data_IF_626801307778
#
_entry.id   IF_626801307778
#
_cell.length_a   1.000
_cell.length_b   1.000
_cell.length_c   1.000
_cell.angle_alpha   90.00
_cell.angle_beta   90.00
_cell.angle_gamma   90.00
#
_symmetry.space_group_name_H-M   'P 1'
#
loop_
_entity.id
_entity.type
_entity.pdbx_description
1 polymer ?
#
# COMPACT_ATOMS: atom_id res chain seq x y z
N UNK A 1 -20.27 -35.60 -8.23
CA UNK A 1 -20.36 -35.39 -7.60
C UNK A 1 -19.37 -35.49 -5.64
N UNK A 2 -18.84 -36.65 -6.36
CA UNK A 2 -17.79 -37.26 -5.39
C UNK A 2 -16.46 -36.23 -5.59
N UNK A 3 -16.23 -35.87 -6.73
CA UNK A 3 -14.98 -35.28 -6.67
C UNK A 3 -14.78 -33.62 -6.01
N UNK A 4 -15.62 -32.57 -6.38
CA UNK A 4 -16.36 -31.57 -5.74
C UNK A 4 -16.63 -31.85 -4.04
N UNK A 5 -17.01 -32.69 -3.59
CA UNK A 5 -16.67 -32.67 -2.06
C UNK A 5 -15.57 -33.51 -1.39
N UNK A 6 -14.50 -33.78 -2.10
CA UNK A 6 -12.97 -33.82 -1.81
C UNK A 6 -12.84 -32.80 -1.74
N UNK A 7 -12.85 -31.91 -2.56
CA UNK A 7 -12.07 -30.65 -2.50
C UNK A 7 -12.29 -29.21 -1.71
N UNK A 8 -13.98 -29.61 -1.23
CA UNK A 8 -14.59 -28.79 -0.25
C UNK A 8 -14.15 -29.34 1.21
N UNK A 9 -13.60 -30.51 1.68
CA UNK A 9 -13.23 -30.68 2.44
C UNK A 9 -11.31 -30.81 3.18
N UNK A 10 -11.10 -30.20 2.25
CA UNK A 10 -9.39 -29.77 2.54
C UNK A 10 -9.24 -28.35 2.71
N UNK A 11 -10.22 -27.54 2.20
CA UNK A 11 -10.11 -25.99 2.43
C UNK A 11 -10.78 -25.75 3.65
N UNK A 12 -10.91 -26.79 4.49
CA UNK A 12 -11.78 -26.28 5.67
C UNK A 12 -11.29 -26.32 7.12
N UNK A 13 -9.91 -27.24 7.00
CA UNK A 13 -9.37 -27.34 7.74
C UNK A 13 -7.43 -27.12 7.95
N UNK A 14 -7.31 -25.77 7.42
CA UNK A 14 -6.29 -24.89 7.48
C UNK A 14 -6.40 -24.05 8.51
N UNK A 15 -5.89 -24.18 10.16
CA UNK A 15 -5.52 -23.85 10.87
C UNK A 15 -4.44 -22.57 10.89
N UNK A 16 -4.12 -21.73 11.16
CA UNK A 16 -3.00 -20.77 10.58
C UNK A 16 -1.65 -21.49 11.76
N UNK A 17 -0.86 -22.54 11.14
CA UNK A 17 0.54 -22.58 11.72
C UNK A 17 1.42 -21.42 10.83
N UNK A 18 2.69 -21.23 11.97
CA UNK A 18 3.17 -19.67 11.22
C UNK A 18 4.52 -20.61 10.45
N UNK A 19 4.26 -20.67 8.78
CA UNK A 19 5.44 -21.03 8.10
C UNK A 19 6.38 -20.33 8.41
N UNK A 20 8.13 -20.74 8.88
CA UNK A 20 9.12 -19.87 8.72
C UNK A 20 10.23 -20.72 8.05
N UNK A 21 10.24 -20.06 6.74
CA UNK A 21 11.07 -20.18 5.83
C UNK A 21 12.47 -19.56 6.11
N UNK A 22 13.20 -20.70 6.27
CA UNK A 22 14.99 -20.43 6.79
C UNK A 22 15.92 -20.74 5.06
N UNK A 23 16.05 -19.45 4.97
CA UNK A 23 16.87 -18.99 3.38
C UNK A 23 18.55 -19.27 4.31
N UNK A 24 18.99 -20.04 3.76
CA UNK A 24 20.62 -20.32 4.45
C UNK A 24 21.07 -19.88 3.19
N UNK A 25 21.57 -18.32 2.66
CA UNK A 25 23.04 -18.44 1.45
C UNK A 25 24.48 -18.19 2.68
N UNK A 26 25.23 -18.89 2.57
CA UNK A 26 26.74 -18.88 2.48
C UNK A 26 27.46 -17.95 1.72
N UNK A 27 27.71 -16.98 2.49
CA UNK A 27 29.05 -16.11 1.69
C UNK A 27 29.90 -15.84 2.77
N UNK A 28 31.16 -16.10 2.07
CA UNK A 28 32.37 -16.01 2.63
C UNK A 28 32.77 -14.27 2.63
N UNK A 29 32.70 -13.36 3.63
CA UNK A 29 32.88 -12.49 3.78
C UNK A 29 34.68 -11.80 3.62
N UNK A 30 35.07 -11.71 3.17
CA UNK A 30 36.54 -10.91 2.87
C UNK A 30 36.25 -9.55 3.27
N UNK A 31 37.49 -9.46 5.16
CA UNK A 31 37.20 -8.39 5.75
C UNK A 31 37.90 -6.76 5.03
N UNK A 32 36.85 -6.64 4.67
CA UNK A 32 37.34 -4.88 4.06
C UNK A 32 37.45 -4.06 5.53
N UNK A 33 38.48 -3.31 5.66
CA UNK A 33 38.33 -2.62 6.24
C UNK A 33 36.66 -1.31 5.91
N UNK A 34 36.02 -1.48 6.99
CA UNK A 34 34.62 -0.27 6.85
C UNK A 34 34.95 1.14 7.02
N UNK A 35 35.59 1.93 5.90
CA UNK A 35 35.60 3.27 5.73
C UNK A 35 34.26 3.91 6.10
N UNK A 36 34.24 4.16 6.91
CA UNK A 36 32.78 5.33 7.80
C UNK A 36 32.14 6.22 6.38
N UNK A 37 31.04 5.58 5.68
CA UNK A 37 31.35 6.76 4.51
C UNK A 37 29.75 7.21 4.82
N UNK A 38 30.71 8.93 4.74
CA UNK A 38 29.65 9.81 5.39
C UNK A 38 28.48 10.09 4.89
N UNK A 39 27.30 10.08 4.53
CA UNK A 39 25.91 10.45 3.89
C UNK A 39 26.05 11.59 3.21
N UNK A 40 26.26 10.93 1.65
CA UNK A 40 26.75 12.31 0.71
C UNK A 40 25.31 13.28 -0.10
N UNK A 41 25.34 14.45 0.66
CA UNK A 41 23.98 15.06 -0.04
C UNK A 41 24.68 15.61 -1.11
N UNK A 42 23.67 15.75 -2.58
CA UNK A 42 23.41 16.98 -3.71
C UNK A 42 23.31 17.99 -3.27
N UNK A 43 24.06 19.30 -3.32
CA UNK A 43 23.39 20.42 -3.20
C UNK A 43 23.46 21.83 -4.47
N UNK A 44 22.58 21.89 -4.91
CA UNK A 44 22.13 23.19 -6.02
C UNK A 44 21.06 24.14 -5.50
N UNK A 45 21.80 25.35 -5.83
CA UNK A 45 21.36 26.41 -5.63
C UNK A 45 21.34 27.82 -6.82
N UNK A 46 20.50 28.23 -7.06
CA UNK A 46 20.60 28.97 -8.23
C UNK A 46 20.10 30.43 -7.53
N UNK A 47 20.12 31.67 -8.45
CA UNK A 47 19.74 32.46 -7.95
C UNK A 47 20.21 33.69 -7.18
N UNK A 48 19.95 34.99 -7.07
CA UNK A 48 20.89 36.08 -6.65
C UNK A 48 21.88 35.61 -4.86
N UNK A 49 23.05 35.55 -4.73
CA UNK A 49 23.93 35.35 -4.23
C UNK A 49 23.75 33.72 -3.87
N UNK A 50 23.24 33.16 -4.80
CA UNK A 50 23.48 31.57 -4.53
C UNK A 50 25.23 30.32 -4.38
N UNK A 51 26.09 31.31 -5.10
CA UNK A 51 27.71 30.78 -4.72
C UNK A 51 27.92 30.54 -2.97
N UNK A 52 27.42 31.92 -2.92
CA UNK A 52 28.16 31.63 -1.40
C UNK A 52 26.75 31.17 -0.34
N UNK A 53 25.26 31.19 -0.68
CA UNK A 53 24.60 30.55 -0.14
C UNK A 53 25.04 29.18 -0.10
N UNK A 54 25.00 28.71 -1.32
CA UNK A 54 26.14 27.24 -1.63
C UNK A 54 26.61 26.77 -0.71
N UNK A 55 27.82 27.44 -0.60
CA UNK A 55 29.18 27.35 0.33
C UNK A 55 28.69 27.09 1.97
N UNK A 56 27.64 28.08 2.06
CA UNK A 56 27.75 28.16 3.71
C UNK A 56 26.55 26.99 4.00
N UNK A 57 25.79 26.72 3.28
CA UNK A 57 24.82 25.31 3.48
C UNK A 57 25.81 24.08 3.62
N UNK A 58 26.55 23.76 2.99
CA UNK A 58 28.32 23.12 2.84
C UNK A 58 28.63 23.29 4.11
N UNK A 59 28.78 23.94 4.22
CA UNK A 59 29.88 23.98 5.20
C UNK A 59 29.02 24.13 6.90
N UNK A 60 27.27 24.05 6.77
CA UNK A 60 26.30 23.78 8.53
C UNK A 60 25.52 22.47 8.35
N UNK A 61 25.69 21.28 6.99
CA UNK A 61 25.02 20.59 7.38
C UNK A 61 25.17 19.68 8.24
N UNK A 62 24.51 18.85 8.93
CA UNK A 62 24.63 18.77 10.24
C UNK A 62 25.25 17.00 9.98
N UNK A 63 26.06 16.28 10.58
CA UNK A 63 26.38 15.24 10.63
C UNK A 63 25.55 13.70 11.00
N UNK A 64 25.38 13.22 10.11
CA UNK A 64 26.84 12.54 9.35
C UNK A 64 27.01 13.07 8.03
N UNK A 65 25.86 14.20 7.68
CA UNK A 65 26.15 14.50 6.05
C UNK A 65 27.02 15.24 5.38
N UNK A 66 27.78 15.05 4.67
CA UNK A 66 28.88 15.83 3.61
C UNK A 66 28.26 16.26 2.20
N UNK A 67 28.79 17.33 1.48
CA UNK A 67 28.19 17.66 0.25
C UNK A 67 29.14 17.14 -1.07
N UNK A 68 28.04 16.27 -1.58
CA UNK A 68 28.75 15.77 -2.42
C UNK A 68 29.57 16.46 -3.25
N UNK A 69 30.74 16.00 -4.10
CA UNK A 69 31.57 16.68 -4.73
C UNK A 69 31.46 17.60 -6.06
N UNK A 70 31.63 18.53 -6.28
CA UNK A 70 30.99 19.26 -7.30
C UNK A 70 31.28 19.11 -8.75
N UNK A 71 32.85 18.33 -8.77
CA UNK A 71 33.07 17.88 -10.32
C UNK A 71 32.40 16.48 -10.08
N UNK A 72 31.90 15.83 -9.89
CA UNK A 72 31.16 14.48 -9.98
C UNK A 72 29.74 15.11 -9.94
N UNK A 73 29.03 15.98 -9.67
CA UNK A 73 27.88 16.17 -9.68
C UNK A 73 27.71 16.54 -11.26
N UNK A 74 28.62 17.28 -11.57
CA UNK A 74 28.56 18.16 -12.81
C UNK A 74 28.33 17.61 -13.66
N UNK A 75 29.48 16.58 -13.71
CA UNK A 75 30.04 14.99 -14.80
C UNK A 75 28.48 14.50 -14.75
N UNK A 76 28.06 13.87 -13.33
CA UNK A 76 26.58 13.21 -13.53
C UNK A 76 25.29 13.73 -14.21
N UNK A 77 25.30 15.27 -13.87
CA UNK A 77 24.26 16.32 -14.16
C UNK A 77 24.22 16.34 -15.90
N UNK A 78 25.55 16.57 -16.52
CA UNK A 78 25.70 16.38 -17.59
C UNK A 78 25.17 14.92 -18.55
N UNK A 79 25.83 14.21 -17.66
CA UNK A 79 25.72 12.54 -18.48
C UNK A 79 24.01 12.55 -18.32
N UNK A 80 23.22 12.87 -17.61
CA UNK A 80 21.72 12.61 -17.43
C UNK A 80 20.50 13.33 -18.39
N UNK A 81 21.99 14.50 -19.05
CA UNK A 81 21.08 15.69 -19.59
C UNK A 81 20.15 16.48 -18.67
N UNK A 82 20.11 16.28 -17.01
CA UNK A 82 19.85 17.40 -16.49
C UNK A 82 19.73 18.67 -17.03
N UNK A 83 18.89 19.26 -16.68
CA UNK A 83 18.84 20.95 -17.04
C UNK A 83 19.60 21.40 -15.95
N UNK A 84 20.24 22.38 -16.62
CA UNK A 84 21.37 23.41 -15.51
C UNK A 84 20.44 24.27 -14.64
N UNK A 85 19.33 24.98 -15.42
CA UNK A 85 19.00 25.56 -14.66
C UNK A 85 17.44 25.20 -13.98
N UNK A 86 16.99 24.92 -12.48
CA UNK A 86 15.49 24.73 -11.90
C UNK A 86 14.57 25.46 -12.36
N UNK A 87 14.40 26.42 -13.28
CA UNK A 87 13.33 26.90 -13.93
C UNK A 87 12.19 25.58 -14.51
N UNK A 88 12.74 24.21 -14.73
CA UNK A 88 11.79 23.24 -14.57
C UNK A 88 11.08 23.10 -13.67
N UNK A 89 11.29 23.52 -12.59
CA UNK A 89 10.41 23.00 -11.13
C UNK A 89 8.92 23.96 -11.39
N UNK A 90 9.38 24.95 -11.65
CA UNK A 90 8.03 26.42 -11.93
C UNK A 90 6.74 25.42 -12.47
N UNK A 91 7.17 24.78 -13.71
CA UNK A 91 5.58 24.21 -14.83
C UNK A 91 5.82 23.04 -14.37
N UNK A 92 3.96 22.52 -13.57
CA UNK A 92 4.12 21.27 -13.40
C UNK A 92 4.32 20.20 -14.41
N UNK A 93 4.62 20.37 -15.90
CA UNK A 93 4.91 19.20 -16.81
C UNK A 93 6.45 19.11 -16.70
N UNK A 94 7.37 19.91 -16.11
CA UNK A 94 8.50 19.39 -16.43
C UNK A 94 9.74 19.37 -15.27
N UNK A 95 8.52 19.24 -13.78
CA UNK A 95 8.90 19.39 -12.59
C UNK A 95 8.95 17.77 -12.38
N UNK A 96 7.99 17.12 -12.53
CA UNK A 96 8.12 15.56 -12.91
C UNK A 96 9.21 15.17 -13.58
N UNK A 97 9.68 15.00 -14.68
CA UNK A 97 10.92 14.78 -15.53
C UNK A 97 12.02 15.07 -14.73
N UNK A 98 12.05 16.27 -13.97
CA UNK A 98 13.50 17.33 -14.12
C UNK A 98 13.48 16.38 -12.32
N UNK A 99 12.76 16.30 -11.35
CA UNK A 99 13.05 15.09 -10.10
C UNK A 99 13.72 13.85 -10.23
N UNK A 100 13.10 13.29 -11.26
CA UNK A 100 13.48 11.75 -11.74
C UNK A 100 15.02 12.06 -12.39
N UNK A 101 15.44 13.27 -13.34
CA UNK A 101 16.93 13.28 -13.17
C UNK A 101 17.74 13.54 -12.51
N UNK A 102 17.18 14.39 -11.48
CA UNK A 102 17.89 14.65 -10.33
C UNK A 102 18.22 13.75 -9.08
N UNK A 103 17.18 12.36 -9.25
CA UNK A 103 17.73 11.53 -8.19
C UNK A 103 17.96 10.33 -8.89
N UNK A 104 18.37 10.22 -10.53
CA UNK A 104 19.62 9.55 -10.97
C UNK A 104 20.66 9.88 -10.80
N UNK A 105 21.12 11.39 -10.78
CA UNK A 105 22.29 11.84 -10.82
C UNK A 105 22.63 11.86 -9.51
N UNK A 106 21.79 12.12 -8.34
CA UNK A 106 22.13 11.61 -7.12
C UNK A 106 22.29 10.28 -6.93
N UNK A 107 22.04 9.55 -7.17
CA UNK A 107 22.46 7.92 -6.90
C UNK A 107 23.57 7.43 -7.98
N UNK A 108 23.93 8.33 -8.99
CA UNK A 108 25.11 8.42 -9.86
C UNK A 108 26.85 8.90 -9.04
N UNK A 109 26.36 9.54 -8.11
CA UNK A 109 27.18 10.36 -7.29
C UNK A 109 27.78 9.67 -5.69
N UNK A 110 26.81 8.66 -5.36
CA UNK A 110 26.01 7.69 -3.88
C UNK A 110 25.83 8.97 -3.26
N UNK A 111 25.24 9.28 -3.56
CA UNK A 111 24.39 10.99 -2.57
C UNK A 111 23.12 10.02 -2.14
N UNK A 112 22.45 10.27 -1.20
CA UNK A 112 21.51 9.86 -0.53
C UNK A 112 19.97 10.76 -0.97
N UNK A 113 20.38 12.29 -1.02
CA UNK A 113 19.76 13.18 -1.61
C UNK A 113 19.63 14.27 -2.33
N UNK A 114 19.07 15.20 -2.70
CA UNK A 114 19.00 15.89 -3.44
C UNK A 114 18.31 17.54 -2.40
N UNK A 115 19.24 18.96 -2.56
CA UNK A 115 18.60 19.75 -1.76
C UNK A 115 18.62 20.61 -3.08
N UNK A 116 17.65 21.35 -3.25
CA UNK A 116 17.52 22.33 -4.52
C UNK A 116 17.01 23.67 -3.96
N UNK A 117 17.61 24.69 -4.02
CA UNK A 117 17.95 25.62 -3.46
C UNK A 117 17.76 27.05 -4.60
N UNK A 118 16.07 27.75 -4.72
CA UNK A 118 16.11 28.21 -5.35
C UNK A 118 15.64 29.84 -5.08
N UNK A 119 16.56 30.60 -5.42
CA UNK A 119 16.63 32.16 -4.54
C UNK A 119 15.94 33.45 -5.75
N UNK A 120 15.09 33.89 -5.61
CA UNK A 120 14.46 34.25 -6.29
C UNK A 120 14.73 35.80 -5.97
N UNK A 121 14.67 36.82 -7.11
CA UNK A 121 15.06 38.38 -7.22
C UNK A 121 14.17 39.13 -6.65
N UNK A 122 14.35 39.97 -5.63
CA UNK A 122 13.69 41.02 -4.80
C UNK A 122 14.61 41.55 -3.57
N UNK A 123 13.82 42.70 -2.90
CA UNK A 123 13.89 43.48 -1.82
C UNK A 123 13.52 42.28 -0.90
N UNK A 124 12.52 41.53 -0.62
CA UNK A 124 13.14 40.02 0.47
C UNK A 124 13.34 39.08 -0.53
N UNK A 125 14.41 39.05 -0.41
CA UNK A 125 14.75 37.43 -1.37
C UNK A 125 14.16 36.07 -0.75
N UNK A 126 13.71 35.45 -1.34
CA UNK A 126 12.10 34.23 -1.09
C UNK A 126 13.17 33.46 -1.70
N UNK A 127 13.66 32.13 -1.40
CA UNK A 127 14.48 30.75 -1.86
C UNK A 127 12.85 29.44 -1.46
N UNK A 128 12.44 29.02 -2.29
CA UNK A 128 12.23 27.96 -2.63
C UNK A 128 12.85 26.60 -2.66
N UNK A 129 12.89 26.10 -1.62
CA UNK A 129 13.65 24.46 -0.88
C UNK A 129 12.89 23.88 -1.45
N UNK A 130 13.64 22.92 -1.63
CA UNK A 130 12.97 21.36 -2.14
C UNK A 130 14.07 20.14 -1.79
N UNK A 131 14.08 19.39 -1.17
CA UNK A 131 14.64 18.05 -0.50
C UNK A 131 13.63 17.04 -1.55
N UNK A 132 14.63 16.39 -2.51
CA UNK A 132 14.30 14.81 -3.29
C UNK A 132 15.01 14.02 -2.73
N UNK A 133 14.49 13.01 -2.74
CA UNK A 133 15.12 11.39 -2.26
C UNK A 133 16.01 10.65 -3.89
N UNK A 134 16.50 10.10 -3.50
CA UNK A 134 17.04 9.28 -4.68
C UNK A 134 16.02 8.09 -5.47
N UNK A 135 14.65 8.28 -5.05
CA UNK A 135 13.27 7.70 -5.64
C UNK A 135 12.62 8.97 -6.88
N UNK A 136 13.28 9.99 -6.50
CA UNK A 136 12.42 11.43 -7.11
C UNK A 136 11.26 12.03 -6.83
N UNK A 137 10.81 10.83 -5.51
CA UNK A 137 9.82 11.48 -4.24
C UNK A 137 10.21 13.29 -3.79
N UNK A 138 9.83 14.25 -3.59
CA UNK A 138 9.65 15.15 -2.60
C UNK A 138 9.38 14.99 -1.47
N UNK A 139 10.29 15.29 -0.30
CA UNK A 139 10.40 15.14 0.92
C UNK A 139 9.82 16.38 1.35
N UNK A 140 10.54 17.73 1.06
CA UNK A 140 10.50 19.20 1.69
C UNK A 140 10.05 20.04 0.19
N UNK A 141 9.09 20.67 0.53
CA UNK A 141 8.76 21.70 -0.71
C UNK A 141 8.33 22.96 0.16
N UNK A 142 9.11 24.30 0.59
CA UNK A 142 8.41 25.13 1.18
C UNK A 142 9.57 26.37 0.34
N UNK A 143 8.83 27.85 1.04
CA UNK A 143 9.12 28.99 0.45
C UNK A 143 9.63 29.59 1.87
N UNK A 144 11.09 29.92 1.73
CA UNK A 144 11.46 30.79 2.92
C UNK A 144 11.63 32.35 2.75
N UNK A 145 11.88 33.40 3.67
CA UNK A 145 11.87 34.63 3.71
C UNK A 145 13.34 34.74 3.89
N UNK A 146 14.42 35.29 2.78
CA UNK A 146 15.69 35.05 3.52
C UNK A 146 16.63 36.80 3.87
N UNK A 147 16.98 37.18 4.72
CA UNK A 147 16.43 38.19 5.62
C UNK A 147 17.83 39.05 5.68
N UNK A 148 18.90 37.96 5.61
CA UNK A 148 20.44 38.55 5.91
C UNK A 148 21.18 36.94 5.67
N UNK A 149 22.23 37.46 4.52
CA UNK A 149 23.00 36.31 4.14
C UNK A 149 23.86 35.28 5.25
N UNK A 150 24.39 35.79 6.17
CA UNK A 150 24.81 35.50 7.42
C UNK A 150 23.99 34.41 8.67
N UNK A 151 22.40 34.93 7.79
CA UNK A 151 21.56 33.74 8.66
C UNK A 151 20.42 32.48 7.28
N UNK A 152 20.93 32.78 6.40
CA UNK A 152 20.05 31.89 5.38
C UNK A 152 20.41 30.54 5.21
N UNK A 153 21.73 30.00 5.50
CA UNK A 153 22.09 28.85 5.56
C UNK A 153 21.40 27.92 6.63
N UNK A 154 21.09 28.61 7.78
CA UNK A 154 20.82 28.47 8.85
C UNK A 154 18.84 27.90 9.04
N UNK A 155 18.21 28.96 8.37
CA UNK A 155 17.06 28.86 7.82
C UNK A 155 16.93 27.83 6.80
N UNK A 156 17.92 27.13 5.87
CA UNK A 156 17.19 26.29 4.80
C UNK A 156 17.71 24.91 5.76
N UNK A 157 18.63 24.55 6.68
CA UNK A 157 18.74 23.81 7.00
C UNK A 157 17.76 23.09 8.46
N UNK A 158 17.20 24.08 9.40
CA UNK A 158 16.52 23.90 10.38
C UNK A 158 14.79 23.96 9.32
N UNK A 159 14.34 23.74 8.08
CA UNK A 159 13.84 23.59 7.29
C UNK A 159 13.62 22.12 6.58
N UNK A 160 15.05 21.94 6.97
CA UNK A 160 15.03 20.20 5.85
C UNK A 160 15.78 18.84 7.59
N UNK A 161 15.95 19.55 8.43
CA UNK A 161 16.88 18.85 9.59
C UNK A 161 16.19 17.72 9.86
N UNK A 162 14.73 17.68 10.21
CA UNK A 162 13.62 16.63 10.36
C UNK A 162 14.20 15.18 9.28
N UNK A 163 13.94 15.67 8.10
CA UNK A 163 13.88 14.60 7.05
C UNK A 163 15.77 14.58 6.81
N UNK A 164 16.44 15.12 6.72
CA UNK A 164 17.89 14.75 7.09
C UNK A 164 17.99 13.54 7.87
N UNK A 165 17.15 14.05 9.36
CA UNK A 165 17.36 13.00 10.31
C UNK A 165 16.91 11.43 10.27
N UNK A 166 15.99 11.42 9.24
CA UNK A 166 15.22 10.15 8.88
C UNK A 166 16.05 9.69 7.61
N UNK A 167 16.39 10.52 6.86
CA UNK A 167 17.30 9.79 5.82
C UNK A 167 19.07 9.57 5.77
N UNK A 168 19.37 10.07 7.40
CA UNK A 168 20.47 9.59 7.36
C UNK A 168 21.10 7.95 8.06
N UNK A 169 22.18 7.40 7.28
CA UNK A 169 22.42 5.90 8.10
C UNK A 169 22.18 5.86 9.53
N UNK A 170 20.79 5.13 9.53
CA UNK A 170 21.05 4.96 11.16
C UNK A 170 22.31 4.33 11.85
N UNK A 171 23.07 4.68 12.23
CA UNK A 171 24.18 4.63 13.03
C UNK A 171 24.12 2.53 13.95
N UNK A 172 24.35 1.69 12.52
CA UNK A 172 24.22 0.19 13.06
C UNK A 172 24.93 0.37 14.63
N UNK A 173 23.87 0.04 15.56
CA UNK A 173 24.69 -0.99 16.93
C UNK A 173 25.73 -1.79 16.47
N UNK A 174 26.74 -1.24 16.95
CA UNK A 174 28.32 -2.00 16.97
C UNK A 174 27.92 -2.90 17.55
N UNK A 175 28.27 -4.15 16.89
CA UNK A 175 27.05 -5.67 17.15
C UNK A 175 28.02 -5.80 18.71
N UNK A 176 27.56 -6.20 19.55
CA UNK A 176 27.83 -6.59 20.74
C UNK A 176 28.73 -7.74 20.34
N UNK A 177 29.76 -7.99 21.35
CA UNK A 177 30.69 -8.98 21.49
C UNK A 177 30.31 -10.51 21.20
N UNK A 178 30.52 -11.00 20.41
CA UNK A 178 29.58 -12.31 19.80
C UNK A 178 29.75 -13.41 21.23
N UNK A 179 28.58 -13.46 21.84
CA UNK A 179 28.62 -14.22 22.86
C UNK A 179 28.86 -15.72 22.81
N UNK A 180 29.50 -16.72 23.46
CA UNK A 180 30.33 -17.76 23.38
C UNK A 180 29.03 -18.81 22.91
N UNK A 181 29.03 -19.48 21.89
CA UNK A 181 27.55 -20.57 21.25
C UNK A 181 27.54 -21.48 22.31
N UNK A 182 26.46 -21.24 22.75
CA UNK A 182 26.59 -23.12 23.42
C UNK A 182 25.92 -23.50 21.85
N UNK A 183 26.88 -25.37 22.72
CA UNK A 183 26.48 -26.24 22.08
C UNK A 183 25.32 -26.88 21.24
N UNK A 184 25.09 -26.89 20.12
CA UNK A 184 23.56 -27.67 19.57
C UNK A 184 23.98 -29.24 19.37
N UNK A 185 22.78 -29.95 20.08
CA UNK A 185 22.76 -31.48 20.08
C UNK A 185 22.97 -31.81 18.66
N UNK A 186 22.98 -33.23 18.05
CA UNK A 186 22.91 -33.42 16.32
C UNK A 186 21.76 -34.08 15.96
N UNK A 187 21.81 -33.48 14.54
CA UNK A 187 20.22 -33.30 13.85
C UNK A 187 20.06 -35.07 13.40
N UNK A 188 19.24 -35.63 13.68
CA UNK A 188 18.38 -37.01 12.87
C UNK A 188 18.36 -36.86 11.35
N UNK A 189 19.03 -37.86 10.94
CA UNK A 189 18.27 -38.25 9.52
C UNK A 189 16.92 -38.43 8.99
N UNK A 190 16.44 -38.06 8.29
CA UNK A 190 14.89 -38.15 7.61
C UNK A 190 15.51 -39.63 6.72
N UNK A 191 13.93 -39.94 6.34
CA UNK A 191 14.47 -41.57 6.06
C UNK A 191 13.99 -41.56 3.96
N UNK A 192 14.14 -42.57 3.13
CA UNK A 192 14.27 -41.44 1.79
C UNK A 192 12.62 -42.40 1.08
N UNK A 193 12.59 -40.81 0.44
CA UNK A 193 11.77 -40.77 -1.03
C UNK A 193 11.58 -41.83 -1.84
N UNK A 194 10.61 -41.98 -1.97
CA UNK A 194 9.91 -42.82 -3.05
C UNK A 194 9.54 -42.36 -4.13
N UNK A 195 10.18 -43.17 -5.43
CA UNK A 195 10.06 -42.80 -6.87
C UNK A 195 8.24 -43.40 -6.93
N UNK A 196 7.51 -42.17 -8.11
CA UNK A 196 6.26 -42.81 -8.48
C UNK A 196 6.68 -41.82 -9.81
N UNK A 197 6.42 -43.03 -10.85
CA UNK A 197 5.99 -43.13 -12.07
C UNK A 197 5.37 -42.35 -12.95
N UNK A 198 5.73 -42.15 -13.96
CA UNK A 198 5.62 -41.32 -15.62
C UNK A 198 4.55 -42.10 -16.32
N UNK A 199 3.34 -40.84 -16.24
CA UNK A 199 2.24 -40.79 -17.06
C UNK A 199 2.74 -40.59 -18.28
N UNK A 200 2.27 -41.54 -18.99
CA UNK A 200 2.49 -41.46 -20.71
C UNK A 200 0.86 -40.67 -21.42
N UNK A 201 1.13 -39.55 -22.53
CA UNK A 201 0.11 -39.03 -23.61
C UNK A 201 -0.62 -40.12 -23.97
N UNK A 202 -1.97 -39.74 -24.10
CA UNK A 202 -3.06 -40.29 -25.06
C UNK A 202 -2.86 -39.63 -26.34
N UNK A 203 -2.67 -40.35 -27.22
CA UNK A 203 -2.86 -40.22 -28.90
C UNK A 203 -4.04 -39.08 -29.64
N UNK A 204 -4.27 -38.80 -30.91
CA UNK A 204 -4.26 -38.11 -31.63
C UNK A 204 -5.22 -39.25 -32.65
N UNK A 205 -6.23 -38.58 -33.20
CA UNK A 205 -7.43 -39.14 -34.13
C UNK A 205 -8.63 -38.74 -34.21
N UNK A 206 -9.63 -38.42 -34.59
CA UNK A 206 -9.66 -38.39 -35.97
C UNK A 206 -10.96 -37.47 -36.97
N UNK A 207 -10.27 -37.03 -37.99
CA UNK A 207 -11.78 -36.21 -39.00
C UNK A 207 -12.59 -37.63 -39.46
N UNK A 208 -13.74 -36.81 -39.71
CA UNK A 208 -14.75 -36.63 -40.89
C UNK A 208 -16.04 -36.74 -40.91
N UNK A 209 -16.67 -36.56 -41.93
CA UNK A 209 -17.01 -35.08 -42.50
C UNK A 209 -19.05 -34.89 -42.62
N UNK A 210 -18.80 -33.58 -43.45
CA UNK A 210 -20.24 -33.22 -43.02
C UNK A 210 -21.62 -34.60 -43.62
N UNK A 211 -22.52 -33.41 -42.80
CA UNK A 211 -23.97 -33.65 -43.20
C UNK A 211 -24.80 -32.54 -42.82
N UNK A 212 -25.26 -32.06 -44.47
CA UNK A 212 -26.09 -30.96 -44.75
C UNK A 212 -27.61 -31.35 -44.19
N UNK A 213 -27.93 -30.34 -43.12
CA UNK A 213 -29.63 -30.68 -42.32
C UNK A 213 -29.86 -29.59 -42.83
N UNK A 214 -30.74 -29.86 -43.51
CA UNK A 214 -31.83 -28.91 -43.77
C UNK A 214 -32.58 -27.81 -42.87
N UNK A 215 -32.34 -26.18 -43.39
CA UNK A 215 -32.79 -25.45 -42.61
C UNK A 215 -34.21 -25.21 -42.69
N UNK A 216 -34.91 -25.85 -41.82
CA UNK A 216 -36.26 -25.40 -40.45
C UNK A 216 -35.43 -24.58 -39.64
N UNK A 217 -36.83 -23.31 -39.72
CA UNK A 217 -35.73 -22.05 -38.76
C UNK A 217 -36.20 -23.14 -37.12
N UNK A 218 -35.28 -22.99 -36.32
CA UNK A 218 -35.66 -23.69 -34.99
C UNK A 218 -36.24 -22.37 -33.96
N UNK A 219 -37.76 -23.16 -33.59
CA UNK A 219 -38.80 -22.90 -32.47
C UNK A 219 -37.25 -21.84 -31.54
N UNK A 220 -37.81 -20.77 -31.41
CA UNK A 220 -36.85 -19.97 -30.25
C UNK A 220 -36.52 -20.75 -29.36
N UNK A 221 -35.38 -21.29 -29.07
CA UNK A 221 -34.65 -21.96 -28.32
C UNK A 221 -35.39 -21.57 -27.21
N UNK A 222 -35.69 -21.97 -26.32
CA UNK A 222 -36.11 -21.51 -24.14
C UNK A 222 -34.84 -21.29 -24.08
N UNK A 223 -34.47 -20.15 -23.83
CA UNK A 223 -33.08 -19.91 -23.18
C UNK A 223 -32.97 -19.93 -21.60
N UNK A 224 -32.45 -21.93 -21.80
CA UNK A 224 -32.53 -22.17 -20.67
C UNK A 224 -32.17 -21.48 -19.66
N UNK A 225 -33.07 -20.81 -18.45
CA UNK A 225 -32.52 -20.03 -17.49
C UNK A 225 -31.54 -20.60 -16.38
N UNK A 226 -30.11 -19.94 -16.74
CA UNK A 226 -28.99 -20.96 -15.87
C UNK A 226 -28.99 -19.96 -14.97
N UNK A 227 -28.71 -21.27 -13.96
CA UNK A 227 -29.05 -21.26 -12.51
C UNK A 227 -28.01 -19.97 -11.79
N UNK A 228 -28.56 -19.01 -10.86
CA UNK A 228 -27.19 -18.25 -10.07
C UNK A 228 -25.93 -19.43 -9.28
N UNK A 229 -25.08 -19.26 -9.50
CA UNK A 229 -23.99 -19.86 -8.33
C UNK A 229 -24.63 -20.07 -6.77
N UNK A 230 -24.49 -20.97 -6.45
CA UNK A 230 -24.47 -21.08 -5.25
C UNK A 230 -23.47 -20.91 -4.45
N UNK A 231 -22.10 -20.82 -4.95
CA UNK A 231 -20.75 -20.31 -3.88
C UNK A 231 -20.43 -19.79 -5.21
N UNK A 232 -19.42 -18.50 -4.64
CA UNK A 232 -18.37 -18.01 -5.43
C UNK A 232 -17.14 -17.91 -4.11
N UNK A 233 -16.12 -17.56 -4.98
CA UNK A 233 -14.70 -17.86 -3.75
C UNK A 233 -13.50 -17.06 -4.79
N UNK A 234 -13.08 -16.08 -3.84
CA UNK A 234 -12.01 -15.71 -4.66
C UNK A 234 -10.78 -15.07 -3.97
N UNK A 235 -10.22 -15.50 -4.53
CA UNK A 235 -8.57 -14.99 -4.04
C UNK A 235 -7.59 -14.65 -4.53
N UNK A 236 -7.21 -13.03 -4.12
CA UNK A 236 -6.07 -11.67 -4.92
C UNK A 236 -5.30 -11.23 -3.58
N UNK A 237 -4.36 -10.78 -4.64
CA UNK A 237 -3.19 -10.31 -3.90
C UNK A 237 -3.36 -8.20 -4.05
N UNK A 238 -3.53 -8.08 -2.68
CA UNK A 238 -3.70 -6.72 -3.47
C UNK A 238 -2.52 -5.75 -2.63
N UNK A 239 -2.26 -4.49 -2.63
CA UNK A 239 -1.46 -3.30 -2.74
C UNK A 239 -2.18 -2.46 -2.24
N UNK A 240 -2.07 -2.36 -0.24
CA UNK A 240 -2.54 -1.26 0.29
C UNK A 240 -1.71 0.04 0.52
N UNK A 241 -2.07 0.94 0.63
CA UNK A 241 -1.50 2.18 1.04
C UNK A 241 -2.51 2.96 2.36
N UNK A 242 -1.66 3.65 3.34
CA UNK A 242 -2.75 4.39 4.02
C UNK A 242 -2.11 5.68 4.45
N UNK A 243 -2.92 6.98 4.60
CA UNK A 243 -2.19 8.15 5.14
C UNK A 243 -3.20 8.75 6.14
N UNK A 244 -2.62 9.28 7.00
CA UNK A 244 -3.50 9.69 8.07
C UNK A 244 -2.67 11.10 8.37
N UNK A 245 -3.13 11.98 8.07
CA UNK A 245 -3.09 13.55 8.67
C UNK A 245 -3.89 14.28 9.74
N UNK A 246 -3.39 14.80 10.73
CA UNK A 246 -4.20 16.14 11.40
C UNK A 246 -4.88 17.53 11.12
N UNK A 247 -5.69 17.96 11.67
CA UNK A 247 -6.21 19.23 11.23
C UNK A 247 -6.08 20.09 12.46
N UNK A 248 -5.88 21.15 12.44
CA UNK A 248 -6.03 22.36 13.70
C UNK A 248 -5.15 21.61 14.66
N UNK A 249 -3.88 21.08 14.47
CA UNK A 249 -2.89 19.92 15.32
C UNK A 249 -2.15 21.91 16.05
N UNK A 250 -2.33 21.86 17.37
CA UNK A 250 -1.34 22.40 18.27
C UNK A 250 -0.08 21.82 18.80
N UNK A 251 -0.34 20.59 19.32
CA UNK A 251 0.30 19.96 19.88
C UNK A 251 1.40 18.89 18.89
N UNK A 252 2.50 19.23 19.47
CA UNK A 252 3.50 18.23 18.62
C UNK A 252 3.53 16.49 19.10
N UNK A 253 2.91 16.59 19.62
CA UNK A 253 2.78 15.19 20.05
C UNK A 253 1.82 13.89 18.67
N UNK A 254 1.64 14.30 17.76
CA UNK A 254 0.41 13.98 16.93
C UNK A 254 1.35 14.09 15.49
N UNK A 255 1.68 12.88 14.74
CA UNK A 255 2.35 13.12 13.56
C UNK A 255 1.89 12.46 12.51
N UNK A 256 1.48 13.42 11.10
CA UNK A 256 0.73 12.57 10.14
C UNK A 256 1.85 11.37 9.78
N UNK A 257 1.18 10.34 9.44
CA UNK A 257 2.12 9.15 9.19
C UNK A 257 1.24 8.49 7.61
N UNK A 258 2.34 8.26 6.77
CA UNK A 258 1.89 7.33 5.75
C UNK A 258 2.67 5.82 5.99
N UNK A 259 2.13 4.89 4.99
CA UNK A 259 2.50 3.31 4.97
C UNK A 259 3.45 3.98 3.46
N UNK A 260 3.86 3.29 3.15
CA UNK A 260 4.53 2.57 1.49
C UNK A 260 3.01 1.24 1.26
N UNK A 261 3.57 1.25 -0.04
CA UNK A 261 2.23 -0.09 -0.63
C UNK A 261 2.87 -1.47 0.09
N UNK A 262 2.02 -1.44 1.00
CA UNK A 262 1.25 -3.41 1.72
C UNK A 262 0.84 -4.44 0.75
N UNK A 263 2.05 -5.20 0.20
CA UNK A 263 1.11 -6.07 0.08
C UNK A 263 0.35 -7.03 0.79
N UNK A 264 -0.92 -7.37 0.89
CA UNK A 264 -1.97 -7.74 1.07
C UNK A 264 -2.92 -9.07 0.48
N UNK A 265 -2.48 -10.56 1.00
CA UNK A 265 -3.18 -11.72 0.25
C UNK A 265 -4.84 -11.54 1.11
N UNK A 266 -5.80 -11.45 0.31
CA UNK A 266 -7.15 -11.92 0.15
C UNK A 266 -7.80 -13.18 0.24
N UNK A 267 -8.57 -13.15 1.09
CA UNK A 267 -9.60 -14.31 0.33
C UNK A 267 -11.30 -13.94 0.98
N UNK A 268 -12.51 -14.00 -0.47
CA UNK A 268 -13.57 -13.62 -0.04
C UNK A 268 -14.48 -14.76 -0.88
N UNK A 269 -15.20 -14.91 0.54
CA UNK A 269 -16.66 -16.12 0.01
C UNK A 269 -18.01 -15.41 -0.47
N UNK A 270 -18.95 -16.09 -1.08
CA UNK A 270 -19.87 -15.32 -1.22
C UNK A 270 -21.05 -16.58 -1.37
N UNK A 271 -22.24 -16.83 -0.78
CA UNK A 271 -23.22 -17.54 -0.31
C UNK A 271 -24.07 -17.46 -0.59
N UNK A 272 -24.97 -18.17 -1.50
CA UNK A 272 -26.41 -17.91 -2.02
C UNK A 272 -26.77 -19.45 -1.93
N UNK A 273 -27.59 -19.67 -0.66
CA UNK A 273 -28.08 -20.84 -0.20
C UNK A 273 -29.39 -21.06 -0.34
N UNK A 274 -30.03 -20.16 -0.88
CA UNK A 274 -31.68 -20.30 -2.09
C UNK A 274 -31.36 -20.03 -3.18
N UNK A 275 -29.77 -20.19 -4.01
CA UNK A 275 -30.13 -20.14 -5.32
C UNK A 275 -30.65 -21.27 -6.05
N UNK A 276 -31.13 -21.89 -5.59
CA UNK A 276 -31.59 -23.08 -6.22
C UNK A 276 -33.30 -23.70 -6.10
N UNK A 277 -33.87 -22.81 -5.06
CA UNK A 277 -35.03 -22.52 -4.37
C UNK A 277 -36.29 -22.47 -5.69
N UNK A 278 -35.76 -21.92 -6.58
CA UNK A 278 -36.99 -21.56 -7.85
C UNK A 278 -37.64 -20.30 -7.30
N UNK A 279 -37.79 -20.10 -5.95
CA UNK A 279 -38.46 -18.73 -5.88
C UNK A 279 -37.52 -17.24 -5.76
N UNK A 280 -38.09 -16.99 -6.68
CA UNK A 280 -37.64 -15.89 -7.86
C UNK A 280 -37.01 -14.56 -7.15
N UNK A 281 -37.09 -14.05 -6.06
CA UNK A 281 -36.57 -13.12 -4.84
C UNK A 281 -35.24 -13.84 -3.86
N UNK A 282 -35.64 -15.11 -3.61
CA UNK A 282 -35.05 -15.73 -2.94
C UNK A 282 -34.04 -16.35 -2.62
N UNK A 283 -33.48 -16.19 -4.37
CA UNK A 283 -32.40 -17.34 -4.92
C UNK A 283 -31.07 -15.69 -5.01
N UNK A 284 -31.24 -14.71 -4.94
CA UNK A 284 -30.24 -13.74 -5.70
C UNK A 284 -30.06 -13.20 -3.81
N UNK A 285 -30.74 -13.54 -2.46
CA UNK A 285 -30.29 -13.06 -1.30
C UNK A 285 -29.44 -14.14 -0.82
N UNK A 286 -28.01 -13.77 -0.64
CA UNK A 286 -27.03 -13.77 -0.20
C UNK A 286 -25.84 -13.72 0.70
N UNK A 287 -25.02 -14.17 1.52
CA UNK A 287 -24.12 -14.04 2.43
C UNK A 287 -23.06 -13.80 1.65
N UNK A 288 -22.02 -12.68 2.10
CA UNK A 288 -20.39 -12.76 2.42
C UNK A 288 -20.02 -12.68 3.45
N UNK A 289 -18.55 -13.00 2.72
CA UNK A 289 -17.41 -12.71 4.24
C UNK A 289 -15.91 -12.77 3.63
N UNK A 290 -15.00 -11.51 3.72
CA UNK A 290 -13.62 -11.40 3.18
C UNK A 290 -12.84 -11.47 4.40
N UNK A 291 -11.31 -11.51 4.02
CA UNK A 291 -10.57 -11.35 5.22
C UNK A 291 -9.15 -11.51 4.62
N UNK A 292 -8.69 -10.50 5.24
CA UNK A 292 -7.19 -9.80 4.57
C UNK A 292 -6.05 -9.66 5.74
N UNK A 293 -5.20 -9.66 5.04
CA UNK A 293 -3.84 -9.30 6.11
C UNK A 293 -2.46 -8.80 5.10
N UNK A 294 -2.13 -7.68 5.88
CA UNK A 294 -0.60 -7.04 5.29
C UNK A 294 0.36 -8.04 5.73
N UNK A 295 1.70 -7.54 4.89
CA UNK A 295 2.65 -9.12 4.96
C UNK A 295 4.15 -7.82 5.20
N UNK A 296 4.54 -8.30 6.26
CA UNK A 296 5.95 -7.58 6.05
C UNK A 296 5.99 -6.58 7.07
N UNK A 297 5.18 -5.88 7.47
CA UNK A 297 5.59 -4.25 8.01
C UNK A 297 6.24 -4.28 9.14
N UNK A 298 7.24 -3.02 9.27
CA UNK A 298 7.83 -2.45 10.77
C UNK A 298 8.20 -1.23 10.06
N UNK A 299 8.29 -0.51 11.11
CA UNK A 299 9.02 1.25 11.29
C UNK A 299 10.15 0.59 12.28
N UNK A 300 11.43 1.18 11.58
CA UNK A 300 13.10 1.54 12.32
C UNK A 300 12.74 2.93 13.12
N UNK A 301 12.66 2.37 14.35
CA UNK A 301 12.84 3.73 15.51
C UNK A 301 14.32 4.65 15.34
N UNK A 302 14.38 5.75 15.58
CA UNK A 302 15.45 6.63 15.78
C UNK A 302 16.80 5.82 16.61
N UNK A 303 15.96 4.77 17.60
CA UNK A 303 17.22 4.26 18.35
C UNK A 303 17.46 2.69 17.58
N UNK A 304 17.00 2.59 16.89
CA UNK A 304 17.33 1.07 16.12
C UNK A 304 16.14 0.37 15.95
N UNK A 305 15.58 0.52 17.28
CA UNK A 305 14.14 -0.68 17.51
C UNK A 305 13.17 -0.47 16.38
N UNK A 306 12.60 -1.62 16.36
CA UNK A 306 11.90 -2.36 15.17
C UNK A 306 10.68 -2.28 15.40
N UNK A 307 9.88 -1.74 15.43
CA UNK A 307 8.08 -1.80 15.60
C UNK A 307 7.35 -2.40 14.46
N UNK A 308 6.98 -4.00 14.70
CA UNK A 308 6.03 -4.46 13.74
C UNK A 308 4.72 -3.94 13.65
N UNK A 309 4.52 -3.96 12.87
CA UNK A 309 2.73 -3.42 11.77
C UNK A 309 1.88 -4.40 11.53
N UNK A 310 1.05 -4.62 12.18
CA UNK A 310 0.03 -5.63 12.10
C UNK A 310 -1.56 -5.10 11.27
N UNK A 311 -1.24 -5.18 10.20
CA UNK A 311 -2.49 -4.39 9.52
C UNK A 311 -3.60 -6.04 8.85
N UNK A 312 -4.71 -6.08 9.30
CA UNK A 312 -5.75 -6.70 9.47
C UNK A 312 -7.41 -6.66 8.89
N UNK A 313 -7.77 -7.27 8.37
CA UNK A 313 -9.32 -7.12 8.44
C UNK A 313 -10.16 -7.93 8.06
N UNK A 314 -11.41 -8.06 8.60
CA UNK A 314 -12.58 -8.99 8.32
C UNK A 314 -13.82 -7.99 7.70
N UNK A 315 -14.54 -8.59 6.93
CA UNK A 315 -16.07 -8.39 7.11
C UNK A 315 -16.73 -9.41 7.01
N UNK A 316 -18.07 -9.39 7.11
CA UNK A 316 -18.65 -10.42 6.90
C UNK A 316 -20.74 -9.69 6.82
N UNK A 317 -21.34 -10.14 5.88
CA UNK A 317 -22.58 -9.29 5.79
C UNK A 317 -23.44 -10.24 5.04
N UNK A 318 -24.43 -9.03 4.67
CA UNK A 318 -25.99 -10.03 3.54
C UNK A 318 -25.77 -9.05 2.38
N UNK A 319 -26.31 -9.71 1.10
CA UNK A 319 -26.33 -8.84 -0.04
C UNK A 319 -27.59 -9.48 -0.39
N UNK A 320 -28.14 -8.66 -1.58
CA UNK A 320 -29.32 -8.99 -2.06
C UNK A 320 -28.88 -8.41 -3.65
N UNK A 321 -28.98 -9.50 -4.97
CA UNK A 321 -28.18 -9.10 -6.17
C UNK A 321 -29.91 -9.12 -6.83
N UNK A 322 -30.11 -7.84 -7.53
CA UNK A 322 -31.20 -7.58 -8.91
C UNK A 322 -30.74 -7.61 -10.18
N UNK A 323 -31.32 -8.60 -10.58
CA UNK A 323 -30.92 -8.95 -12.14
C UNK A 323 -31.73 -7.84 -13.28
N UNK A 324 -31.16 -7.35 -14.14
CA UNK A 324 -32.11 -6.73 -15.00
C UNK A 324 -31.96 -7.41 -16.38
N UNK A 325 -32.36 -8.24 -16.55
CA UNK A 325 -32.84 -8.97 -18.11
C UNK A 325 -33.15 -10.91 -17.68
N UNK A 326 -32.40 -11.24 -18.91
CA UNK A 326 -32.18 -13.07 -18.68
C UNK A 326 -30.97 -13.21 -19.16
N UNK A 327 -29.95 -14.10 -18.61
CA UNK A 327 -28.60 -14.52 -18.92
C UNK A 327 -27.79 -14.25 -17.89
N UNK A 328 -26.59 -14.68 -17.93
CA UNK A 328 -25.37 -14.36 -17.44
C UNK A 328 -24.67 -13.02 -17.87
N UNK A 329 -24.77 -11.81 -18.67
CA UNK A 329 -24.40 -10.70 -19.15
C UNK A 329 -25.38 -9.89 -19.06
N UNK A 330 -26.37 -9.77 -17.93
CA UNK A 330 -27.32 -9.00 -17.68
C UNK A 330 -26.82 -7.56 -16.72
N UNK A 331 -27.23 -6.61 -16.86
CA UNK A 331 -26.57 -5.38 -15.87
C UNK A 331 -27.86 -6.35 -14.54
N UNK A 332 -26.53 -6.10 -13.00
CA UNK A 332 -27.15 -6.62 -12.06
C UNK A 332 -26.56 -5.18 -10.80
N UNK A 333 -27.49 -5.38 -10.01
CA UNK A 333 -27.53 -4.21 -8.94
C UNK A 333 -27.30 -5.17 -7.98
N UNK A 334 -26.63 -4.75 -6.69
CA UNK A 334 -26.50 -5.05 -5.30
C UNK A 334 -26.54 -4.21 -4.36
N UNK A 335 -27.16 -4.91 -3.31
CA UNK A 335 -27.89 -3.64 -1.89
C UNK A 335 -27.06 -4.92 -1.03
N UNK A 336 -26.40 -4.72 -0.29
CA UNK A 336 -25.76 -4.79 0.93
C UNK A 336 -25.37 -4.05 2.43
N UNK A 337 -25.16 -4.83 3.60
CA UNK A 337 -24.99 -4.36 4.82
C UNK A 337 -23.99 -5.44 5.55
N UNK A 338 -23.18 -4.99 6.04
CA UNK A 338 -22.12 -5.73 6.36
C UNK A 338 -21.64 -5.08 8.03
N UNK A 339 -21.18 -5.63 8.76
CA UNK A 339 -20.23 -5.68 9.97
C UNK A 339 -18.78 -6.28 9.60
N UNK A 340 -17.82 -4.86 9.52
CA UNK A 340 -16.44 -4.67 9.15
C UNK A 340 -15.40 -4.45 10.54
N UNK A 341 -14.54 -5.10 10.54
CA UNK A 341 -13.03 -4.70 11.38
C UNK A 341 -12.20 -4.39 10.39
N UNK A 342 -11.41 -3.38 10.87
CA UNK A 342 -10.24 -3.03 9.70
C UNK A 342 -9.18 -2.55 10.85
N UNK A 343 -8.00 -3.12 11.18
CA UNK A 343 -7.31 -2.31 12.26
C UNK A 343 -5.74 -2.96 12.10
N UNK A 344 -5.18 -1.55 12.21
CA UNK A 344 -3.92 -1.31 11.71
C UNK A 344 -3.22 -1.16 12.93
N UNK A 345 -2.29 -1.85 13.36
CA UNK A 345 -1.98 -1.81 14.69
C UNK A 345 -0.03 -1.84 14.70
N UNK A 346 0.37 -0.83 15.58
CA UNK A 346 2.07 -1.31 16.07
C UNK A 346 1.88 -2.06 17.40
N UNK A 347 3.13 -2.85 17.21
CA UNK A 347 2.71 -3.65 17.94
C UNK A 347 4.41 -3.38 19.07
N UNK A 348 4.91 -3.37 19.85
CA UNK A 348 5.99 -3.82 20.24
C UNK A 348 5.16 -4.92 22.19
N UNK A 349 6.30 -5.83 22.10
CA UNK A 349 6.69 -6.56 23.60
C UNK A 349 6.66 -5.96 24.66
N UNK A 350 6.95 -4.31 24.70
CA UNK A 350 6.40 -3.28 25.95
C UNK A 350 5.90 -1.96 25.25
N UNK A 351 4.19 -2.36 25.46
CA UNK A 351 3.43 -1.82 25.07
C UNK A 351 3.92 -0.05 25.39
N UNK A 352 4.61 0.16 26.76
CA UNK A 352 5.03 1.11 27.38
C UNK A 352 5.92 2.13 26.11
N UNK A 353 6.42 1.65 25.70
CA UNK A 353 8.02 1.65 25.20
C UNK A 353 7.29 2.10 23.24
N UNK A 354 5.79 1.90 23.31
CA UNK A 354 5.13 2.67 21.90
C UNK A 354 5.62 4.03 22.30
N UNK A 355 5.85 4.71 21.18
CA UNK A 355 5.49 6.42 20.80
C UNK A 355 4.11 6.39 20.84
N UNK A 356 3.78 7.58 22.33
CA UNK A 356 2.07 7.83 21.76
C UNK A 356 1.56 8.67 20.92
N UNK A 357 2.61 8.84 19.91
CA UNK A 357 2.40 9.19 18.22
C UNK A 357 2.09 8.32 17.58
N UNK A 358 1.85 6.99 17.59
CA UNK A 358 1.77 5.90 16.88
C UNK A 358 0.36 6.00 16.46
N UNK A 359 0.15 5.52 14.94
CA UNK A 359 -1.47 6.21 14.89
C UNK A 359 -2.11 4.68 14.61
N UNK A 360 -2.31 3.48 15.77
CA UNK A 360 -2.92 3.08 15.92
C UNK A 360 -4.05 3.07 15.66
N UNK A 361 -5.13 2.09 14.68
CA UNK A 361 -6.77 2.36 14.89
C UNK A 361 -7.05 0.89 14.89
N UNK A 362 -7.93 0.56 15.13
CA UNK A 362 -9.02 -0.74 15.03
C UNK A 362 -10.43 -0.66 15.00
N UNK A 363 -10.74 0.09 13.88
CA UNK A 363 -12.25 0.33 13.16
C UNK A 363 -12.93 -1.11 13.32
N UNK A 364 -14.27 -0.77 13.68
CA UNK A 364 -15.87 -1.51 14.18
C UNK A 364 -16.62 -1.03 13.01
N UNK A 365 -17.15 -1.31 12.02
CA UNK A 365 -18.07 -0.80 11.26
C UNK A 365 -19.26 -1.26 10.89
N UNK A 366 -20.66 -0.86 10.96
CA UNK A 366 -21.97 -1.26 10.11
C UNK A 366 -21.54 -0.48 8.95
N UNK A 367 -22.01 -0.94 7.58
CA UNK A 367 -21.61 -1.11 6.13
C UNK A 367 -23.17 -1.05 5.11
N UNK A 368 -23.89 -0.22 5.19
CA UNK A 368 -24.52 -0.27 4.23
C UNK A 368 -23.65 0.09 2.50
N UNK A 369 -24.11 -0.86 1.66
CA UNK A 369 -23.42 -0.52 0.55
C UNK A 369 -24.10 -0.76 -0.60
N UNK A 370 -23.75 0.27 -1.94
CA UNK A 370 -24.72 0.07 -3.35
C UNK A 370 -23.69 0.13 -4.42
N UNK A 371 -23.53 -1.24 -5.08
CA UNK A 371 -22.94 -2.03 -6.01
C UNK A 371 -23.21 -2.33 -7.74
N UNK A 372 -23.34 -1.59 -8.62
CA UNK A 372 -23.44 -2.42 -9.98
C UNK A 372 -22.57 -3.14 -11.14
N UNK A 373 -23.19 -4.08 -11.54
CA UNK A 373 -22.32 -4.76 -12.71
C UNK A 373 -22.68 -4.64 -14.04
N UNK A 374 -22.10 -3.95 -14.82
CA UNK A 374 -22.35 -3.53 -16.01
C UNK A 374 -21.40 -4.32 -16.98
N UNK A 375 -22.29 -4.89 -18.11
CA UNK A 375 -21.54 -5.73 -18.99
C UNK A 375 -20.54 -4.91 -20.12
N UNK A 376 -19.73 -5.08 -20.21
CA UNK A 376 -19.06 -4.47 -21.72
C UNK A 376 -18.58 -5.05 -22.27
N UNK A 377 -19.28 -5.73 -23.13
CA UNK A 377 -18.86 -6.47 -24.34
C UNK A 377 -18.24 -8.26 -23.82
N UNK A 378 -16.91 -8.40 -23.75
CA UNK A 378 -16.52 -9.34 -23.30
C UNK A 378 -16.12 -9.23 -21.47
N UNK A 379 -15.87 -7.98 -21.58
CA UNK A 379 -15.76 -7.50 -19.96
C UNK A 379 -16.85 -7.54 -18.98
N UNK A 380 -17.18 -7.05 -17.75
CA UNK A 380 -17.76 -6.65 -17.24
C UNK A 380 -16.96 -5.27 -16.31
N UNK A 381 -18.11 -4.54 -15.54
CA UNK A 381 -17.32 -3.31 -14.82
C UNK A 381 -18.28 -3.17 -13.03
N UNK A 382 -17.41 -3.81 -12.23
CA UNK A 382 -17.99 -3.44 -11.46
C UNK A 382 -17.90 -1.84 -10.54
N UNK A 383 -19.05 -1.01 -10.17
CA UNK A 383 -18.52 0.00 -9.78
C UNK A 383 -19.74 0.00 -8.32
N UNK A 384 -19.08 0.24 -6.98
CA UNK A 384 -19.85 0.55 -5.69
C UNK A 384 -18.78 1.67 -5.10
N UNK A 385 -19.83 1.55 -3.68
CA UNK A 385 -19.78 2.78 -2.80
C UNK A 385 -20.55 2.72 -1.70
N UNK A 386 -20.67 3.21 -0.20
CA UNK A 386 -20.84 3.01 0.86
C UNK A 386 -20.30 3.84 2.27
N UNK A 387 -21.69 3.96 3.35
CA UNK A 387 -20.89 4.48 4.41
C UNK A 387 -20.52 3.58 5.05
N UNK A 388 -19.88 4.47 5.98
CA UNK A 388 -19.01 3.45 7.04
C UNK A 388 -19.23 4.00 8.34
N UNK A 389 -20.49 3.84 9.18
CA UNK A 389 -20.57 4.03 10.19
C UNK A 389 -19.86 3.43 11.31
N UNK A 390 -18.85 4.07 12.22
CA UNK A 390 -18.11 3.80 12.47
C UNK A 390 -18.82 3.64 14.42
N UNK A 391 -18.23 2.62 14.72
CA UNK A 391 -18.98 2.07 15.90
C UNK A 391 -17.63 2.21 17.09
N UNK A 392 -16.62 1.98 16.61
CA UNK A 392 -15.26 2.32 17.28
C UNK A 392 -14.04 2.43 16.35
N UNK A 393 -13.01 2.71 16.71
CA UNK A 393 -12.21 3.34 16.07
C UNK A 393 -10.89 3.19 16.86
N UNK A 394 -10.73 2.50 18.10
CA UNK A 394 -9.41 1.78 18.75
C UNK A 394 -9.16 3.53 19.71
N UNK A 395 -7.77 3.03 19.45
CA UNK A 395 -6.50 3.19 20.33
C UNK A 395 -6.12 5.18 20.26
N UNK A 396 -6.44 5.31 18.85
CA UNK A 396 -6.52 6.77 18.20
C UNK A 396 -7.34 7.99 18.60
N UNK A 397 -8.93 7.30 18.86
CA UNK A 397 -10.06 8.05 19.35
C UNK A 397 -9.63 8.29 21.10
N UNK A 398 -9.21 6.96 21.55
CA UNK A 398 -9.42 7.62 23.35
C UNK A 398 -8.46 8.16 23.88
N UNK A 399 -7.15 8.44 22.20
CA UNK A 399 -6.46 9.60 23.08
C UNK A 399 -6.81 11.20 22.88
N UNK A 400 -8.09 11.31 22.54
CA UNK A 400 -8.45 12.49 21.92
C UNK A 400 -9.88 12.52 22.36
N UNK A 401 -10.34 14.05 22.94
CA UNK A 401 -11.36 14.18 23.55
C UNK A 401 -12.49 14.09 22.43
N UNK A 402 -13.32 13.80 23.00
CA UNK A 402 -14.77 13.40 22.51
C UNK A 402 -14.79 12.92 20.80
N UNK A 403 -13.93 12.02 20.90
CA UNK A 403 -13.48 12.06 19.28
C UNK A 403 -14.64 11.06 18.48
N UNK A 404 -15.02 11.74 17.66
CA UNK A 404 -15.97 11.21 16.78
C UNK A 404 -15.74 10.74 15.43
N UNK A 405 -16.17 9.87 14.58
CA UNK A 405 -15.35 8.81 13.43
C UNK A 405 -16.87 8.57 12.50
N UNK A 406 -16.61 9.14 11.14
CA UNK A 406 -17.32 8.59 9.90
C UNK A 406 -16.36 7.93 8.88
N UNK A 407 -17.05 7.72 8.10
CA UNK A 407 -16.55 7.09 6.78
C UNK A 407 -17.37 7.13 5.80
N UNK A 408 -16.09 7.04 4.68
CA UNK A 408 -17.11 6.87 3.26
C UNK A 408 -16.14 5.55 2.40
N UNK A 409 -16.62 4.62 1.52
CA UNK A 409 -15.77 4.18 0.57
C UNK A 409 -16.72 4.25 -1.23
N UNK A 410 -15.29 3.88 -1.67
CA UNK A 410 -15.39 3.82 -3.18
C UNK A 410 -14.49 3.05 -3.87
N UNK A 411 -15.14 1.80 -4.94
CA UNK A 411 -14.39 1.47 -5.72
C UNK A 411 -15.01 1.05 -6.81
N UNK A 412 -14.38 0.35 -7.72
CA UNK A 412 -14.43 -0.08 -8.70
C UNK A 412 -13.45 -1.33 -9.21
N UNK A 413 -14.05 -2.21 -10.38
CA UNK A 413 -12.97 -3.36 -10.76
C UNK A 413 -13.83 -4.02 -12.16
N UNK A 414 -12.46 -4.12 -12.67
CA UNK A 414 -12.76 -4.93 -14.16
C UNK A 414 -12.73 -6.33 -14.11
N UNK A 415 -13.79 -6.99 -14.47
CA UNK A 415 -14.04 -8.62 -14.59
C UNK A 415 -14.49 -9.10 -15.82
N UNK A 416 -12.96 -9.93 -15.90
CA UNK A 416 -13.22 -10.75 -17.23
C UNK A 416 -13.83 -11.91 -16.77
N UNK A 417 -14.24 -12.44 -17.56
CA UNK A 417 -14.82 -13.91 -17.48
C UNK A 417 -14.06 -14.85 -18.38
N UNK A 418 -13.27 -15.74 -17.95
CA UNK A 418 -12.46 -16.75 -18.85
C UNK A 418 -13.43 -18.18 -19.59
N UNK A 419 -14.04 -18.67 -18.03
CA UNK A 419 -14.83 -19.71 -18.45
C UNK A 419 -16.40 -19.69 -17.51
N UNK A 420 -17.35 -20.30 -17.42
CA UNK A 420 -18.51 -20.48 -16.63
C UNK A 420 -17.94 -19.93 -15.47
N UNK A 421 -16.81 -20.92 -14.77
CA UNK A 421 -16.88 -21.11 -13.47
C UNK A 421 -15.44 -20.21 -13.44
N UNK A 422 -14.92 -19.63 -14.01
CA UNK A 422 -13.44 -18.78 -13.66
C UNK A 422 -13.75 -16.97 -14.16
N UNK A 423 -13.37 -16.20 -13.16
CA UNK A 423 -13.67 -14.70 -13.95
C UNK A 423 -11.84 -14.34 -12.88
N UNK A 424 -11.68 -13.15 -13.78
CA UNK A 424 -10.34 -12.75 -13.57
C UNK A 424 -10.90 -11.42 -13.14
N UNK A 425 -10.31 -10.74 -12.17
CA UNK A 425 -10.49 -9.34 -11.76
C UNK A 425 -9.08 -8.56 -11.32
N UNK A 426 -9.20 -7.35 -11.74
CA UNK A 426 -8.53 -6.53 -11.68
C UNK A 426 -9.35 -4.99 -10.83
N UNK A 427 -8.93 -4.31 -9.93
CA UNK A 427 -9.55 -3.36 -9.72
C UNK A 427 -9.07 -2.62 -8.28
N UNK A 428 -9.37 -1.41 -7.46
CA UNK A 428 -9.22 -0.66 -6.67
C UNK A 428 -10.36 -0.11 -6.05
N UNK A 429 -10.03 0.22 -4.71
CA UNK A 429 -10.51 0.66 -3.63
C UNK A 429 -10.14 2.20 -2.71
N UNK A 430 -11.11 2.96 -2.66
CA UNK A 430 -10.23 4.02 -1.82
C UNK A 430 -11.63 4.40 -0.69
N UNK A 431 -11.33 4.26 0.54
CA UNK A 431 -11.78 4.38 2.22
C UNK A 431 -11.20 5.73 2.75
N UNK A 432 -11.64 6.60 3.31
CA UNK A 432 -11.59 7.77 4.11
C UNK A 432 -12.77 7.91 5.32
N UNK A 433 -11.91 7.57 6.35
CA UNK A 433 -12.48 7.92 7.87
C UNK A 433 -11.82 9.54 7.71
N UNK A 434 -13.15 10.26 8.56
CA UNK A 434 -12.97 11.58 8.62
C UNK A 434 -13.42 11.59 10.24
N UNK A 435 -12.42 12.25 11.28
CA UNK A 435 -12.66 12.44 12.83
C UNK A 435 -12.79 13.89 13.16
N UNK A 436 -13.26 14.04 13.87
CA UNK A 436 -14.10 15.19 14.39
C UNK A 436 -13.61 15.36 16.16
N UNK A 437 -12.56 15.68 16.52
CA UNK A 437 -12.11 15.83 18.21
C UNK A 437 -12.80 17.68 18.56
N UNK A 438 -12.90 17.73 19.91
CA UNK A 438 -13.52 18.92 21.05
C UNK A 438 -12.09 19.31 22.55
N UNK A 439 -11.53 19.52 21.31
CA UNK A 439 -10.26 19.62 22.20
C UNK A 439 -10.28 20.93 23.54
N UNK A 440 -9.75 20.70 24.73
CA UNK A 440 -10.14 21.49 25.82
C UNK A 440 -8.67 21.98 26.15
N UNK A 441 -8.55 23.27 26.78
CA UNK A 441 -7.49 23.93 27.59
C UNK A 441 -6.77 22.60 28.72
N UNK A 442 -5.82 22.40 28.31
CA UNK A 442 -5.18 21.29 29.85
C UNK A 442 -5.33 19.90 28.84
N UNK A 443 -5.74 19.34 27.91
CA UNK A 443 -5.77 18.17 27.00
C UNK A 443 -4.13 18.06 26.51
N UNK A 444 -3.74 17.03 26.87
CA UNK A 444 -2.20 16.24 26.42
C UNK A 444 -2.12 16.28 25.00
N UNK A 445 -3.67 16.48 24.15
CA UNK A 445 -3.03 16.36 22.48
C UNK A 445 -4.22 16.69 22.32
N UNK A 446 -3.71 17.58 21.33
CA UNK A 446 -4.71 18.62 21.03
C UNK A 446 -4.62 19.33 19.38
N UNK A 447 -5.68 18.98 18.51
CA UNK A 447 -6.32 18.32 17.43
C UNK A 447 -7.69 18.92 17.45
N UNK A 448 -7.72 19.35 15.92
CA UNK A 448 -9.50 19.62 15.61
C UNK A 448 -10.07 18.64 15.09
N UNK A 449 -9.43 17.92 14.54
CA UNK A 449 -9.71 16.52 13.36
C UNK A 449 -8.77 15.72 13.13
N UNK A 450 -9.26 14.71 11.91
CA UNK A 450 -8.17 14.12 11.73
C UNK A 450 -8.51 13.61 10.24
N UNK A 451 -7.92 12.63 9.49
CA UNK A 451 -8.17 11.95 7.82
C UNK A 451 -7.40 11.21 8.21
N UNK A 452 -7.96 10.00 8.17
CA UNK A 452 -7.55 8.36 7.51
C UNK A 452 -8.35 7.95 6.36
N UNK A 453 -6.88 8.18 5.21
CA UNK A 453 -7.09 7.55 3.72
C UNK A 453 -6.84 6.66 3.57
N UNK A 454 -7.32 5.45 3.27
CA UNK A 454 -6.99 3.95 2.48
C UNK A 454 -6.77 3.76 0.85
N UNK A 455 -5.66 3.63 0.34
CA UNK A 455 -6.28 3.14 -1.15
C UNK A 455 -5.43 1.90 -1.23
N UNK A 456 -6.13 1.77 -2.06
CA UNK A 456 -5.87 -0.19 -2.39
C UNK A 456 -6.03 -0.88 -3.72
N UNK A 457 -5.25 -0.98 -4.70
CA UNK A 457 -5.26 -1.90 -5.76
C UNK A 457 -5.09 -3.59 -5.98
N UNK A 458 -5.96 -4.17 -6.51
CA UNK A 458 -6.06 -5.48 -6.20
C UNK A 458 -5.99 -6.35 -7.87
N UNK A 459 -5.62 -7.47 -7.54
CA UNK A 459 -5.73 -8.51 -8.79
C UNK A 459 -6.29 -10.28 -8.17
N UNK A 460 -6.60 -10.23 -8.74
CA UNK A 460 -7.62 -11.75 -8.21
C UNK A 460 -8.25 -12.56 -8.66
N UNK A 461 -8.30 -14.00 -8.95
CA UNK A 461 -9.44 -14.43 -9.39
C UNK A 461 -10.58 -15.54 -8.58
N UNK A 462 -11.43 -15.11 -9.00
CA UNK A 462 -13.10 -16.02 -9.17
C UNK A 462 -13.44 -17.50 -9.29
N UNK A 463 -13.53 -18.27 -8.36
CA UNK A 463 -14.15 -19.78 -8.54
C UNK A 463 -16.01 -19.26 -8.45
N UNK A 464 -16.59 -20.05 -9.37
CA UNK A 464 -17.55 -19.83 -8.99
C UNK A 464 -18.54 -20.78 -9.71
N UNK A 465 -19.52 -21.68 -8.57
CA UNK A 465 -20.16 -23.09 -8.24
C UNK A 465 -21.30 -23.07 -8.26
#
# INVERSE_FOLDING_TARGET
MRVVQRALLALVLLSPAPLLLSLSARTAVAKEEAKETKASLVVIVEGAGGDKLKSAIGASLPEPWARADAKSVAKAAKTRKLATSPKALDKPKTKGPYLEKLAQVTEDVGGKAALVVRVAPGKKRKARVLLVSTVGSTLVDTVLTLDAPANDAALVQKSIANELAILAPSKEPEAAPPTPAAAVPPKAEPPPEKVVAAVAPPTEAAKDPAAEAVVGVPPPTETTRELPPVLEATLAMELATRHIGYRDLVSSNLKPYSSGAVPTPSVALDFYPLARSGAVFLQDLGMFGDFKRGLGQSVDLPDGTRIPIVWTRVDAGAKLRIRVGRGWHVPAFYVSGSYGQESFLFRDPNPAALPLDTPSVAYRTLRPRLEVRLPLGPLALLVGGGYLAVLSSGELSGRLRDAKVGGLEADGALVLPIVKSFELRAGGAYRRFFYSFTPAPGDATVAGGALDEIVRADFGMTLRL
#
